data_IF_138674398584
#
_entry.id   IF_138674398584
#
_cell.length_a   1.000
_cell.length_b   1.000
_cell.length_c   1.000
_cell.angle_alpha   90.00
_cell.angle_beta   90.00
_cell.angle_gamma   90.00
#
_symmetry.space_group_name_H-M   'P 1'
#
loop_
_entity.id
_entity.type
_entity.pdbx_description
1 polymer ?
#
# COMPACT_ATOMS: atom_id res chain seq x y z
N UNK A 1 -5.83 7.52 -8.04
CA UNK A 1 -6.43 6.83 -7.34
C UNK A 1 -6.72 7.10 -5.80
N UNK A 2 -5.52 6.30 -5.18
CA UNK A 2 -5.37 7.04 -4.17
C UNK A 2 -5.08 8.09 -2.93
N UNK A 3 -4.84 9.17 -3.71
CA UNK A 3 -4.10 10.66 -3.95
C UNK A 3 -6.05 11.25 -4.25
N UNK A 4 -7.03 10.97 -4.61
CA UNK A 4 -8.64 11.20 -4.77
C UNK A 4 -8.85 10.63 -3.44
N UNK A 5 -8.53 9.78 -2.79
CA UNK A 5 -9.67 9.17 -1.91
C UNK A 5 -9.20 9.57 -0.58
N UNK A 6 -7.84 9.95 -0.48
CA UNK A 6 -6.97 10.69 0.88
C UNK A 6 -7.45 12.46 1.10
N UNK A 7 -7.74 12.87 -0.40
CA UNK A 7 -8.47 14.58 -0.14
C UNK A 7 -9.64 14.49 -0.07
N UNK A 8 -10.60 13.53 -0.61
CA UNK A 8 -11.97 13.45 -0.27
C UNK A 8 -12.10 13.03 0.72
N UNK A 9 -11.71 12.02 1.66
CA UNK A 9 -11.69 12.07 3.23
C UNK A 9 -11.06 13.38 4.23
N UNK A 10 -10.10 13.82 3.78
CA UNK A 10 -9.46 15.02 4.48
C UNK A 10 -10.09 15.76 4.90
N UNK A 11 -10.08 16.32 6.87
CA UNK A 11 -11.10 17.54 6.87
C UNK A 11 -10.23 18.68 6.07
N UNK A 12 -11.17 19.93 5.71
CA UNK A 12 -10.76 20.76 5.32
C UNK A 12 -9.57 21.20 5.32
N UNK A 13 -9.03 21.70 6.82
CA UNK A 13 -8.48 22.37 7.28
C UNK A 13 -6.66 21.22 7.69
N UNK A 14 -6.82 20.50 7.00
CA UNK A 14 -5.70 19.20 7.70
C UNK A 14 -5.61 18.41 5.59
N UNK A 15 -5.83 18.98 4.76
CA UNK A 15 -5.52 18.59 3.47
C UNK A 15 -4.11 18.47 3.32
N UNK A 16 -3.27 19.60 3.63
CA UNK A 16 -1.86 19.59 3.53
C UNK A 16 -0.95 18.40 4.48
N UNK A 17 -1.22 17.99 5.19
CA UNK A 17 -1.40 17.23 6.20
C UNK A 17 -1.86 16.00 5.74
N UNK A 18 -2.80 15.87 4.86
CA UNK A 18 -2.79 14.33 4.99
C UNK A 18 -1.99 13.75 3.38
N UNK A 19 -2.03 15.30 2.75
CA UNK A 19 -1.12 15.07 1.41
C UNK A 19 0.30 14.02 2.60
N UNK A 20 0.78 14.77 3.32
CA UNK A 20 2.17 14.51 4.03
C UNK A 20 2.08 13.27 4.20
N UNK A 21 1.10 12.63 5.04
CA UNK A 21 0.63 10.89 5.39
C UNK A 21 0.98 10.30 4.43
N UNK A 22 0.52 10.25 3.03
CA UNK A 22 0.11 10.18 1.75
C UNK A 22 1.76 9.77 1.49
N UNK A 23 2.61 10.45 1.30
CA UNK A 23 4.04 10.57 0.99
C UNK A 23 4.59 9.86 1.91
N UNK A 24 4.28 9.94 3.14
CA UNK A 24 5.11 8.90 4.07
C UNK A 24 4.98 7.59 4.04
N UNK A 25 3.75 6.64 3.85
CA UNK A 25 2.84 5.95 3.59
C UNK A 25 3.42 5.13 1.96
N UNK A 26 4.31 6.15 0.90
CA UNK A 26 4.76 5.77 -0.29
C UNK A 26 6.05 5.75 0.39
N UNK A 27 6.40 6.57 0.85
CA UNK A 27 8.22 6.80 0.97
C UNK A 27 8.60 5.19 1.46
N UNK A 28 7.65 4.72 2.75
CA UNK A 28 7.46 3.92 3.49
C UNK A 28 7.98 2.15 2.56
N UNK A 29 6.79 2.13 1.85
CA UNK A 29 6.20 0.98 0.74
C UNK A 29 7.64 0.86 -0.15
N UNK A 30 8.58 2.28 -0.46
CA UNK A 30 9.55 2.31 -1.32
C UNK A 30 10.92 1.67 -0.67
N UNK A 31 10.73 2.42 0.83
CA UNK A 31 11.90 2.03 1.85
C UNK A 31 11.80 0.18 2.22
N UNK A 32 10.53 -0.56 2.35
CA UNK A 32 10.17 -1.75 2.20
C UNK A 32 10.77 -2.78 1.27
N UNK A 33 10.05 -2.57 -0.01
CA UNK A 33 10.36 -2.69 -1.40
C UNK A 33 11.94 -3.08 -1.48
N UNK A 34 12.55 -1.76 -1.18
CA UNK A 34 14.71 -1.68 -1.21
C UNK A 34 15.20 -2.31 -0.23
N UNK A 35 14.83 -2.57 1.01
CA UNK A 35 15.16 -3.59 1.82
C UNK A 35 14.91 -5.13 1.46
N UNK A 36 13.38 -5.38 1.02
CA UNK A 36 13.33 -6.72 0.51
C UNK A 36 14.29 -7.07 -1.03
N UNK A 37 14.27 -5.88 -1.79
CA UNK A 37 15.19 -6.53 -2.97
C UNK A 37 16.86 -6.53 -2.70
N UNK A 38 16.94 -5.61 -1.45
CA UNK A 38 18.40 -5.67 -1.91
C UNK A 38 19.25 -6.52 -0.65
N UNK A 39 18.61 -7.55 -0.15
CA UNK A 39 18.97 -8.99 0.50
C UNK A 39 18.73 -10.07 -0.22
N UNK A 40 18.96 -9.66 -1.88
CA UNK A 40 18.82 -10.92 -2.90
C UNK A 40 20.42 -10.64 -3.31
N UNK A 41 20.50 -12.17 -3.63
CA UNK A 41 22.18 -12.00 -4.34
C UNK A 41 21.74 -12.42 -5.65
N UNK A 42 22.24 -11.95 -6.63
CA UNK A 42 22.18 -11.91 -8.16
C UNK A 42 22.33 -12.84 -9.10
N UNK A 43 23.57 -13.54 -8.28
CA UNK A 43 23.96 -14.73 -9.14
C UNK A 43 23.26 -16.47 -8.71
N UNK A 44 22.61 -16.38 -8.36
CA UNK A 44 21.56 -17.50 -7.90
C UNK A 44 20.16 -17.37 -8.47
N UNK A 45 20.20 -17.24 -9.83
CA UNK A 45 19.30 -17.31 -11.13
C UNK A 45 17.87 -18.18 -10.48
N UNK A 46 18.26 -19.55 -9.75
CA UNK A 46 17.03 -20.18 -9.72
C UNK A 46 16.31 -19.90 -8.62
N UNK A 47 16.83 -18.95 -8.33
CA UNK A 47 15.48 -18.08 -6.94
C UNK A 47 14.87 -17.41 -7.51
N UNK A 48 15.12 -16.47 -8.52
CA UNK A 48 14.42 -15.73 -9.04
C UNK A 48 13.06 -16.08 -9.31
N UNK A 49 12.36 -17.17 -9.79
CA UNK A 49 10.62 -17.41 -9.98
C UNK A 49 10.05 -17.08 -8.66
N UNK A 50 10.77 -17.68 -7.00
CA UNK A 50 10.05 -18.13 -6.31
C UNK A 50 10.32 -16.60 -5.46
N UNK A 51 10.79 -15.55 -5.65
CA UNK A 51 10.74 -14.09 -5.46
C UNK A 51 9.60 -13.29 -5.99
N UNK A 52 9.54 -13.60 -7.35
CA UNK A 52 8.89 -13.35 -8.16
C UNK A 52 7.20 -13.30 -7.59
N UNK A 53 7.04 -14.42 -7.19
CA UNK A 53 5.96 -15.78 -6.95
C UNK A 53 5.61 -14.84 -5.06
N UNK A 54 6.35 -14.51 -4.46
CA UNK A 54 6.25 -13.90 -3.12
C UNK A 54 5.95 -12.28 -3.25
N UNK A 55 6.29 -12.00 -3.77
CA UNK A 55 5.77 -10.55 -4.57
C UNK A 55 4.31 -10.71 -5.17
N UNK A 56 3.79 -11.65 -5.74
CA UNK A 56 2.48 -11.88 -5.91
C UNK A 56 1.82 -12.51 -4.85
N UNK A 57 2.52 -13.31 -3.76
CA UNK A 57 1.30 -13.89 -2.95
C UNK A 57 1.38 -12.36 -2.03
N UNK A 58 1.96 -11.59 -1.91
CA UNK A 58 1.79 -10.38 -0.97
C UNK A 58 1.02 -9.36 -1.45
N UNK A 59 1.12 -9.53 -2.98
CA UNK A 59 0.00 -8.25 -3.39
C UNK A 59 -1.22 -8.71 -2.96
N UNK A 60 -1.78 -10.51 -3.93
CA UNK A 60 -2.81 -11.32 -3.41
C UNK A 60 -3.57 -11.24 -2.02
N UNK A 61 -2.35 -11.37 -1.19
CA UNK A 61 -2.77 -11.55 0.07
C UNK A 61 -3.18 -9.88 0.86
N UNK A 62 -2.76 -8.95 0.18
CA UNK A 62 -3.02 -7.87 0.76
C UNK A 62 -4.32 -7.11 -0.27
N UNK A 63 -4.61 -7.70 -0.74
CA UNK A 63 -5.85 -7.33 -2.01
C UNK A 63 -7.41 -8.31 -0.96
N UNK A 64 -7.12 -9.26 -0.61
CA UNK A 64 -8.09 -9.92 0.06
C UNK A 64 -8.05 -9.32 1.38
N UNK A 65 -7.11 -9.10 2.20
CA UNK A 65 -7.27 -8.37 3.36
C UNK A 65 -8.28 -7.09 2.80
N UNK A 66 -7.91 -6.27 1.97
CA UNK A 66 -8.63 -5.00 1.85
C UNK A 66 -10.03 -5.24 1.25
N UNK A 67 -10.04 -6.69 0.65
CA UNK A 67 -11.63 -6.68 0.37
C UNK A 67 -12.32 -7.28 1.49
N UNK A 68 -11.64 -7.63 2.60
CA UNK A 68 -12.33 -8.04 3.89
C UNK A 68 -12.83 -7.01 4.53
N UNK A 69 -11.68 -6.03 4.50
CA UNK A 69 -11.80 -4.91 5.30
C UNK A 69 -12.91 -3.80 4.62
N UNK A 70 -13.08 -4.10 3.55
CA UNK A 70 -14.22 -3.27 2.55
C UNK A 70 -15.30 -2.91 3.35
N UNK A 71 -15.70 -4.01 4.13
CA UNK A 71 -17.53 -3.61 4.86
C UNK A 71 -17.16 -2.72 5.74
N UNK A 72 -15.82 -2.53 6.49
CA UNK A 72 -15.90 -1.85 7.59
C UNK A 72 -15.24 -0.12 7.19
N UNK A 73 -14.40 -0.02 6.31
CA UNK A 73 -14.22 0.83 5.65
C UNK A 73 -15.55 1.45 5.11
N UNK A 74 -16.38 1.40 3.83
CA UNK A 74 -17.71 1.39 4.23
C UNK A 74 -18.14 2.18 5.00
N UNK A 75 -18.63 1.27 5.96
CA UNK A 75 -19.22 2.11 7.51
C UNK A 75 -18.35 2.82 8.30
N UNK A 76 -17.27 3.16 8.28
CA UNK A 76 -16.90 4.09 8.70
C UNK A 76 -16.54 5.59 7.93
N UNK A 77 -16.62 5.35 6.51
CA UNK A 77 -16.60 6.15 5.37
C UNK A 77 -18.16 7.36 5.64
N UNK A 78 -18.82 6.69 6.91
CA UNK A 78 -20.06 7.61 7.03
C UNK A 78 -20.69 8.60 6.92
N UNK A 79 -21.39 9.09 5.66
CA UNK A 79 -22.00 10.33 5.46
C UNK A 79 -21.12 10.89 4.63
N UNK A 80 -19.91 10.87 3.64
CA UNK A 80 -19.15 11.55 2.50
C UNK A 80 -20.27 11.23 1.30
N UNK A 81 -20.73 11.75 0.80
CA UNK A 81 -21.36 12.30 -0.83
C UNK A 81 -19.96 12.84 -1.41
#
# INVERSE_FOLDING_TARGET
VGLSATTKLAPRKYMGQMMGIWFVGAALGNLIAGLYSGNFDPENVQQMPNLFMSVVWLGVGSGILFLVLSPLMRKWSGSVH
#
